data_IF_497181450623
#
_entry.id   IF_497181450623
#
_cell.length_a   1.000
_cell.length_b   1.000
_cell.length_c   1.000
_cell.angle_alpha   90.00
_cell.angle_beta   90.00
_cell.angle_gamma   90.00
#
_symmetry.space_group_name_H-M   'P 1'
#
loop_
_entity.id
_entity.type
_entity.pdbx_description
1 polymer ?
#
# COMPACT_ATOMS: atom_id res chain seq x y z
N UNK A 1 2.90 -51.33 0.52
CA UNK A 1 1.89 -50.58 1.48
C UNK A 1 3.12 -49.35 0.90
N UNK A 2 2.22 -48.08 0.01
CA UNK A 2 2.88 -47.29 0.36
C UNK A 2 1.95 -45.93 0.95
N UNK A 3 2.44 -45.57 1.87
CA UNK A 3 2.03 -43.95 2.72
C UNK A 3 2.61 -43.18 1.86
N UNK A 4 1.15 -42.40 0.80
CA UNK A 4 1.69 -41.16 0.59
C UNK A 4 0.72 -40.35 1.04
N UNK A 5 0.74 -39.92 2.47
CA UNK A 5 0.95 -38.82 2.96
C UNK A 5 1.04 -37.40 2.64
N UNK A 6 0.71 -37.18 1.24
CA UNK A 6 0.26 -35.65 0.96
C UNK A 6 -1.12 -35.45 1.43
N UNK A 7 -0.70 -34.38 2.07
CA UNK A 7 -0.63 -32.72 2.24
C UNK A 7 0.23 -31.91 2.77
N UNK A 8 1.90 -32.19 2.36
CA UNK A 8 2.15 -30.68 3.01
C UNK A 8 1.65 -29.30 2.36
N UNK A 9 0.77 -29.08 3.15
CA UNK A 9 0.60 -26.91 3.49
C UNK A 9 1.73 -26.44 3.81
N UNK A 10 2.87 -26.77 2.98
CA UNK A 10 3.96 -25.48 2.77
C UNK A 10 2.95 -24.37 2.15
N UNK A 11 2.80 -23.49 2.42
CA UNK A 11 2.47 -22.05 2.27
C UNK A 11 3.87 -21.66 2.56
N UNK A 12 5.13 -21.83 1.80
CA UNK A 12 6.49 -21.43 1.82
C UNK A 12 5.88 -19.79 1.79
N UNK A 13 6.69 -19.07 3.43
CA UNK A 13 6.03 -17.60 3.25
C UNK A 13 7.00 -16.82 2.30
N UNK A 14 5.71 -16.57 1.42
CA UNK A 14 6.15 -15.61 0.41
C UNK A 14 5.90 -14.04 1.16
N UNK A 15 6.96 -14.06 1.55
CA UNK A 15 7.19 -12.51 2.05
C UNK A 15 7.54 -12.05 1.06
N UNK A 16 6.26 -10.87 0.54
CA UNK A 16 6.21 -9.99 -0.37
C UNK A 16 7.16 -9.38 0.18
N UNK A 17 8.04 -8.45 -0.31
CA UNK A 17 9.48 -7.41 0.40
C UNK A 17 8.30 -6.36 -0.39
N UNK A 18 7.80 -5.72 0.23
CA UNK A 18 6.80 -4.39 0.03
C UNK A 18 7.31 -3.18 0.07
N UNK A 19 8.00 -2.48 -0.76
CA UNK A 19 8.56 -1.67 -0.56
C UNK A 19 7.42 0.02 0.22
N UNK A 20 7.82 -0.27 1.24
CA UNK A 20 6.60 1.06 1.88
C UNK A 20 7.26 2.13 2.00
N UNK A 21 8.51 2.85 1.28
CA UNK A 21 8.77 3.63 1.23
C UNK A 21 8.51 4.11 -0.51
N UNK A 22 8.57 3.39 -1.35
CA UNK A 22 8.00 4.01 -2.66
C UNK A 22 6.74 4.13 -2.96
N UNK A 23 6.12 2.80 -1.63
CA UNK A 23 4.14 3.37 -1.78
C UNK A 23 4.10 4.31 -1.12
N UNK A 24 4.58 4.97 0.01
CA UNK A 24 4.01 5.91 0.43
C UNK A 24 4.59 7.48 -0.42
N UNK A 25 5.78 7.25 -1.24
CA UNK A 25 6.19 8.37 -1.80
C UNK A 25 4.77 8.49 -3.02
N UNK A 26 4.69 7.34 -3.46
CA UNK A 26 3.55 7.46 -5.04
C UNK A 26 1.92 7.71 -4.33
N UNK A 27 1.77 7.21 -2.71
CA UNK A 27 0.71 7.99 -2.48
C UNK A 27 0.76 9.23 -1.84
N UNK A 28 1.71 9.78 -1.53
CA UNK A 28 2.67 11.32 -1.60
C UNK A 28 1.84 12.05 -2.70
N UNK A 29 2.58 11.81 -3.89
CA UNK A 29 2.46 12.19 -5.51
C UNK A 29 0.74 12.48 -6.00
N UNK A 30 0.24 10.85 -5.51
CA UNK A 30 -1.20 10.88 -5.62
C UNK A 30 -2.12 12.00 -5.09
N UNK A 31 -1.76 12.48 -3.74
CA UNK A 31 -2.35 13.12 -2.94
C UNK A 31 -2.43 14.43 -3.32
N UNK A 32 -1.06 14.91 -3.59
CA UNK A 32 -0.82 16.20 -4.51
C UNK A 32 -1.95 16.55 -5.58
N UNK A 33 -1.64 15.54 -6.22
CA UNK A 33 -2.13 15.57 -7.88
C UNK A 33 -4.18 16.12 -6.96
N UNK A 34 -4.25 14.94 -6.34
CA UNK A 34 -5.89 15.33 -6.08
C UNK A 34 -6.03 16.34 -5.35
N UNK A 35 -5.06 17.17 -4.93
CA UNK A 35 -5.36 18.61 -4.34
C UNK A 35 -5.38 19.61 -5.30
N UNK A 36 -4.32 19.43 -6.03
CA UNK A 36 -4.21 20.30 -7.26
C UNK A 36 -5.67 20.24 -8.25
N UNK A 37 -6.19 19.02 -8.09
CA UNK A 37 -7.47 19.20 -9.05
C UNK A 37 -8.60 19.38 -8.42
N UNK A 38 -8.57 19.32 -6.93
CA UNK A 38 -9.82 20.13 -6.15
C UNK A 38 -9.75 21.20 -6.29
N UNK A 39 -8.76 22.40 -6.29
CA UNK A 39 -8.52 23.56 -6.53
C UNK A 39 -8.94 23.80 -7.71
N UNK A 40 -8.12 23.38 -8.96
CA UNK A 40 -8.84 24.05 -10.04
C UNK A 40 -10.26 23.48 -10.90
N UNK A 41 -10.37 22.12 -10.54
CA UNK A 41 -11.57 21.63 -11.45
C UNK A 41 -12.95 22.35 -11.31
N UNK A 42 -13.66 21.96 -10.02
CA UNK A 42 -15.35 22.19 -10.27
C UNK A 42 -15.52 24.02 -10.38
N UNK A 43 -14.93 24.68 -9.57
CA UNK A 43 -15.81 26.37 -9.73
C UNK A 43 -15.25 26.82 -10.89
N UNK A 44 -13.65 27.24 -11.08
CA UNK A 44 -13.24 27.63 -12.44
C UNK A 44 -13.86 27.58 -13.57
N UNK A 45 -13.78 25.86 -14.15
CA UNK A 45 -14.04 25.49 -15.26
C UNK A 45 -15.77 25.86 -15.20
N UNK A 46 -16.92 26.00 -14.03
CA UNK A 46 -17.82 26.34 -14.56
C UNK A 46 -18.48 28.20 -14.70
N UNK A 47 -17.21 28.48 -14.15
CA UNK A 47 -17.37 30.08 -13.83
C UNK A 47 -16.89 30.17 -15.12
N UNK A 48 -15.87 29.72 -16.19
CA UNK A 48 -15.08 30.37 -17.21
C UNK A 48 -16.55 29.61 -18.47
N UNK A 49 -16.96 28.86 -17.95
CA UNK A 49 -17.68 28.71 -19.12
C UNK A 49 -19.20 29.01 -18.61
N UNK A 50 -19.87 29.70 -17.61
CA UNK A 50 -20.67 31.27 -17.73
C UNK A 50 -20.30 31.80 -18.33
N UNK A 51 -18.86 32.40 -17.95
CA UNK A 51 -18.46 33.44 -18.64
C UNK A 51 -18.24 33.71 -20.45
N UNK A 52 -18.45 32.27 -21.04
CA UNK A 52 -17.51 32.06 -22.35
C UNK A 52 -18.96 32.01 -22.83
N UNK A 53 -19.88 32.04 -22.43
CA UNK A 53 -21.21 31.12 -23.06
C UNK A 53 -22.12 32.73 -23.60
N UNK A 54 -22.26 33.69 -22.78
CA UNK A 54 -23.33 34.79 -23.14
C UNK A 54 -24.62 34.49 -22.53
N UNK A 55 -25.57 34.96 -22.99
CA UNK A 55 -26.89 34.92 -23.08
C UNK A 55 -27.63 34.74 -24.06
N UNK A 56 -26.88 33.55 -24.57
CA UNK A 56 -27.67 32.50 -25.59
C UNK A 56 -28.75 30.97 -25.09
N UNK A 57 -29.67 30.82 -25.92
CA UNK A 57 -29.80 29.67 -25.78
C UNK A 57 -29.18 28.34 -25.93
N UNK A 58 -28.20 28.49 -26.03
CA UNK A 58 -27.19 27.51 -26.19
C UNK A 58 -26.29 27.11 -25.24
N UNK A 59 -26.85 28.30 -24.23
CA UNK A 59 -25.76 28.27 -22.94
C UNK A 59 -27.01 27.78 -22.05
N UNK A 60 -27.58 27.56 -21.68
CA UNK A 60 -28.83 26.60 -20.91
C UNK A 60 -28.57 25.20 -21.46
N UNK A 61 -28.06 24.39 -22.94
CA UNK A 61 -27.95 23.51 -22.99
C UNK A 61 -26.01 22.74 -22.61
N UNK A 62 -25.31 23.64 -22.96
CA UNK A 62 -23.98 23.46 -22.79
C UNK A 62 -23.99 23.43 -21.39
N UNK A 63 -24.30 24.46 -20.48
CA UNK A 63 -24.35 24.86 -18.78
C UNK A 63 -24.96 23.11 -17.96
N UNK A 64 -25.82 22.55 -18.66
CA UNK A 64 -26.43 21.44 -18.16
C UNK A 64 -25.68 20.00 -18.91
N UNK A 65 -24.86 20.31 -19.83
CA UNK A 65 -23.66 19.31 -20.01
C UNK A 65 -22.39 19.49 -18.91
N UNK A 66 -21.88 20.82 -18.80
CA UNK A 66 -21.28 21.24 -18.05
C UNK A 66 -20.88 20.80 -16.59
N UNK A 67 -22.46 21.06 -15.90
CA UNK A 67 -22.82 20.40 -14.91
C UNK A 67 -22.42 18.71 -14.48
N UNK A 68 -23.06 18.06 -16.06
CA UNK A 68 -23.22 16.57 -16.06
C UNK A 68 -21.95 15.98 -16.27
N UNK A 69 -21.37 16.43 -17.11
CA UNK A 69 -20.24 15.89 -17.47
C UNK A 69 -18.80 16.25 -16.80
N UNK A 70 -18.86 17.69 -16.86
CA UNK A 70 -17.45 18.64 -15.75
C UNK A 70 -17.30 18.52 -14.58
N UNK A 71 -18.74 18.89 -13.95
CA UNK A 71 -18.93 18.84 -12.24
C UNK A 71 -19.03 17.54 -11.82
N UNK A 72 -19.97 16.55 -12.31
CA UNK A 72 -20.56 15.74 -11.75
C UNK A 72 -19.30 14.33 -11.88
N UNK A 73 -19.00 14.25 -12.93
CA UNK A 73 -18.29 12.91 -13.06
C UNK A 73 -16.40 13.37 -12.86
N UNK A 74 -16.57 14.76 -12.69
CA UNK A 74 -15.10 14.72 -12.17
C UNK A 74 -14.55 14.25 -10.35
N UNK A 75 -16.30 15.01 -9.91
CA UNK A 75 -16.42 14.76 -8.15
C UNK A 75 -16.64 13.33 -8.23
N UNK A 76 -17.38 12.26 -9.14
CA UNK A 76 -17.13 11.53 -8.84
C UNK A 76 -15.95 10.63 -8.81
N UNK A 77 -14.94 10.56 -9.99
CA UNK A 77 -13.58 10.78 -10.08
C UNK A 77 -12.63 11.16 -9.00
N UNK A 78 -13.27 12.52 -8.10
CA UNK A 78 -12.29 12.43 -7.35
C UNK A 78 -12.38 11.76 -6.36
N UNK A 79 -13.62 11.48 -5.88
CA UNK A 79 -13.91 10.61 -4.54
C UNK A 79 -13.33 9.33 -4.68
N UNK A 80 -13.19 8.76 -6.17
CA UNK A 80 -12.94 6.99 -6.73
C UNK A 80 -10.98 6.92 -6.28
N UNK A 81 -10.30 8.03 -6.17
CA UNK A 81 -9.20 8.41 -6.12
C UNK A 81 -9.02 8.75 -4.95
N UNK A 82 -9.66 9.16 -4.07
CA UNK A 82 -9.77 9.29 -2.64
C UNK A 82 -9.84 8.06 -1.53
N UNK A 83 -10.67 7.13 -1.77
CA UNK A 83 -11.53 6.22 -1.88
C UNK A 83 -9.97 4.75 -2.08
N UNK A 84 -9.09 5.27 -3.30
CA UNK A 84 -8.30 4.56 -3.46
C UNK A 84 -6.69 4.60 -2.83
N UNK A 85 -6.93 5.73 -2.51
CA UNK A 85 -5.58 6.36 -1.94
C UNK A 85 -5.90 5.84 -0.55
N UNK A 86 -6.74 6.19 0.17
CA UNK A 86 -7.17 5.90 1.68
C UNK A 86 -7.20 4.11 1.83
N UNK A 87 -7.90 3.50 0.96
CA UNK A 87 -7.62 2.12 0.60
C UNK A 87 -6.10 1.65 1.17
N UNK A 88 -5.32 2.05 -0.33
CA UNK A 88 -3.98 1.51 -0.23
C UNK A 88 -3.27 2.11 0.81
N UNK A 89 -3.42 2.95 1.34
CA UNK A 89 -2.97 3.82 3.04
C UNK A 89 -3.44 2.73 3.88
N UNK A 90 -4.23 2.20 3.94
CA UNK A 90 -4.87 1.88 5.19
C UNK A 90 -4.66 -0.05 5.15
N UNK A 91 -4.51 -0.30 3.89
CA UNK A 91 -3.70 -1.62 3.67
C UNK A 91 -1.95 -1.54 4.15
N UNK A 92 -1.35 -0.91 3.58
CA UNK A 92 -0.02 -0.47 4.02
C UNK A 92 0.45 -0.15 5.43
N UNK A 93 -0.83 0.10 6.20
CA UNK A 93 -0.45 0.33 7.79
C UNK A 93 -0.85 -1.05 8.51
N UNK A 94 -1.76 -1.75 8.25
CA UNK A 94 -1.77 -3.11 8.20
C UNK A 94 -0.62 -4.13 7.98
N UNK A 95 0.01 -3.87 6.97
CA UNK A 95 1.15 -4.75 6.18
C UNK A 95 2.08 -4.13 7.48
N UNK A 96 2.39 -2.67 7.75
CA UNK A 96 3.48 -2.49 8.50
C UNK A 96 3.21 -3.12 9.91
N UNK A 97 1.90 -2.96 10.29
CA UNK A 97 1.58 -3.69 11.74
C UNK A 97 1.87 -4.60 11.80
N UNK A 98 1.43 -5.80 10.90
CA UNK A 98 1.99 -7.03 10.77
C UNK A 98 3.26 -7.72 11.05
N UNK A 99 3.98 -6.79 10.00
CA UNK A 99 5.33 -7.13 10.05
C UNK A 99 6.30 -7.02 11.68
N UNK A 100 5.80 -6.04 11.70
CA UNK A 100 6.11 -5.47 13.70
C UNK A 100 6.32 -6.52 14.36
N UNK A 101 4.59 -7.35 14.64
CA UNK A 101 3.95 -8.75 15.32
C UNK A 101 4.64 -9.51 15.05
N UNK A 102 4.90 -9.81 13.50
CA UNK A 102 5.91 -11.01 13.10
C UNK A 102 7.38 -11.38 13.67
N UNK A 103 7.66 -9.94 13.62
CA UNK A 103 9.35 -9.65 13.93
C UNK A 103 9.52 -9.30 15.33
N UNK A 104 8.63 -8.87 16.46
CA UNK A 104 8.46 -8.96 17.75
C UNK A 104 8.25 -10.91 18.10
N UNK A 105 7.62 -11.32 17.87
CA UNK A 105 7.52 -13.03 18.01
C UNK A 105 8.51 -13.35 17.45
N UNK A 106 9.07 -13.34 16.33
CA UNK A 106 10.63 -13.78 15.92
C UNK A 106 11.39 -13.75 17.04
N UNK A 107 11.88 -12.75 17.42
CA UNK A 107 12.36 -11.81 18.38
C UNK A 107 12.21 -12.55 20.02
N UNK A 108 10.61 -12.67 20.24
CA UNK A 108 10.62 -13.31 21.48
C UNK A 108 10.78 -15.00 21.87
N UNK A 109 10.40 -15.22 20.30
CA UNK A 109 11.24 -16.88 20.03
C UNK A 109 12.54 -17.41 20.24
N UNK A 110 13.54 -16.16 19.53
CA UNK A 110 14.82 -16.52 20.07
C UNK A 110 15.73 -16.02 21.17
N UNK A 111 15.13 -15.24 21.69
CA UNK A 111 14.83 -15.19 23.33
C UNK A 111 14.42 -16.21 24.41
N UNK A 112 13.82 -17.29 24.19
CA UNK A 112 13.33 -18.23 24.84
C UNK A 112 13.66 -19.70 24.56
N UNK A 113 14.94 -19.72 23.57
CA UNK A 113 15.41 -20.82 22.90
C UNK A 113 16.81 -20.60 24.35
N UNK A 114 16.99 -21.82 24.46
CA UNK A 114 18.01 -22.08 25.69
C UNK A 114 19.79 -21.83 25.43
N UNK A 115 21.00 -21.70 26.14
CA UNK A 115 22.05 -21.13 25.05
C UNK A 115 22.30 -22.15 24.42
N UNK A 116 22.52 -22.05 23.31
CA UNK A 116 23.33 -23.31 22.32
C UNK A 116 24.22 -23.81 23.63
N UNK A 117 24.40 -25.02 24.07
CA UNK A 117 25.23 -25.22 24.98
C UNK A 117 26.77 -25.11 23.90
N UNK A 118 27.60 -24.57 24.57
CA UNK A 118 29.17 -24.77 23.90
C UNK A 118 29.49 -25.62 23.14
N UNK A 119 29.84 -26.33 22.38
CA UNK A 119 30.18 -27.19 21.55
C UNK A 119 31.47 -27.34 22.33
N UNK A 120 31.81 -28.09 23.49
CA UNK A 120 33.04 -28.70 23.96
C UNK A 120 33.38 -29.71 22.60
N UNK A 121 34.76 -28.56 21.80
CA UNK A 121 35.59 -29.17 20.98
C UNK A 121 36.40 -30.57 22.02
N UNK A 122 36.66 -31.33 21.52
CA UNK A 122 37.37 -32.45 21.70
C UNK A 122 38.31 -31.88 21.59
N UNK A 123 39.24 -31.92 22.26
CA UNK A 123 40.63 -31.25 22.17
C UNK A 123 41.41 -32.66 20.86
N UNK A 124 41.01 -32.61 19.86
CA UNK A 124 41.83 -33.34 19.04
C UNK A 124 43.47 -33.70 18.73
N UNK A 125 43.93 -34.17 19.42
CA UNK A 125 45.65 -34.52 18.97
C UNK A 125 46.30 -33.52 19.93
N UNK A 126 47.57 -34.31 20.27
CA UNK A 126 48.56 -35.18 19.58
C UNK A 126 49.40 -35.87 20.47
N UNK A 127 49.99 -36.87 20.77
CA UNK A 127 50.82 -37.57 21.06
C UNK A 127 52.51 -37.05 21.26
N UNK A 128 52.80 -36.94 22.83
CA UNK A 128 54.72 -36.59 22.60
C UNK A 128 54.83 -37.53 23.99
N UNK A 129 55.52 -39.28 23.82
CA UNK A 129 56.57 -39.52 24.20
C UNK A 129 57.03 -39.84 25.98
N UNK A 130 56.71 -41.33 25.92
CA UNK A 130 57.76 -41.14 27.05
C UNK A 130 57.75 -42.98 26.80
#
# INVERSE_FOLDING_TARGET
>A
MSSSTGVQVVNDGMRYDIDVAGVRGTLRVAQGHLEDLSVQDVRSAGNDVENGLGASRTRAAFSRYADEVLVRDTEATLIRIRNAIGGVSTAMDHYVAADHTMTADALRAARALPPRPAARHPLSGSAAEQ
#
